data_IF_114158907483
#
_entry.id   IF_114158907483
#
_cell.length_a   1.000
_cell.length_b   1.000
_cell.length_c   1.000
_cell.angle_alpha   90.00
_cell.angle_beta   90.00
_cell.angle_gamma   90.00
#
_symmetry.space_group_name_H-M   'P 1'
#
loop_
_entity.id
_entity.type
_entity.pdbx_description
1 polymer ?
#
# COMPACT_ATOMS: atom_id res chain seq x y z
N UNK A 1 -3.97 -0.78 4.61
CA UNK A 1 -3.69 -2.04 3.43
C UNK A 1 -3.20 -3.05 5.06
N UNK A 2 -3.47 -4.19 4.88
CA UNK A 2 -2.85 -5.04 5.65
C UNK A 2 -1.95 -6.31 4.93
N UNK A 3 -1.14 -6.17 5.52
CA UNK A 3 0.17 -6.92 4.82
C UNK A 3 0.47 -8.05 6.08
N UNK A 4 0.58 -9.60 5.60
CA UNK A 4 1.19 -10.99 5.87
C UNK A 4 2.26 -10.48 6.42
N UNK A 5 2.81 -11.50 7.06
CA UNK A 5 4.63 -11.92 7.46
C UNK A 5 5.24 -12.45 6.41
N UNK A 6 4.51 -13.06 5.61
CA UNK A 6 5.15 -13.73 4.23
C UNK A 6 5.01 -12.82 2.87
N UNK A 7 4.12 -11.44 3.21
CA UNK A 7 4.47 -10.27 2.31
C UNK A 7 3.21 -10.41 1.22
N UNK A 8 2.41 -10.93 1.42
CA UNK A 8 0.88 -10.90 0.83
C UNK A 8 0.14 -10.03 1.46
N UNK A 9 -0.73 -9.50 0.44
CA UNK A 9 -1.61 -8.56 1.12
C UNK A 9 -3.17 -9.22 1.35
N UNK A 10 -3.60 -8.74 3.10
CA UNK A 10 -4.54 -9.56 3.39
C UNK A 10 -5.65 -8.64 3.27
N UNK A 11 -6.03 -7.14 3.21
CA UNK A 11 -6.78 -6.49 2.99
C UNK A 11 -6.46 -5.12 2.28
N UNK A 12 -7.31 -4.60 1.95
CA UNK A 12 -7.38 -3.27 1.25
C UNK A 12 -8.74 -2.33 1.43
N UNK A 13 -8.29 -1.27 2.68
CA UNK A 13 -9.85 -0.67 2.94
C UNK A 13 -8.83 0.95 2.62
N UNK A 14 -10.30 1.53 2.04
CA UNK A 14 -9.94 2.39 1.90
C UNK A 14 -11.11 3.49 3.14
N UNK A 15 -9.98 4.31 4.11
CA UNK A 15 -10.40 4.58 5.05
C UNK A 15 -11.06 6.62 5.37
N UNK A 16 -10.84 7.16 3.88
CA UNK A 16 -11.23 8.41 3.26
C UNK A 16 -11.01 8.27 2.23
N UNK A 17 -12.31 8.02 1.65
CA UNK A 17 -12.42 8.27 0.00
C UNK A 17 -11.85 10.03 -0.80
N UNK A 18 -11.46 9.61 -2.04
CA UNK A 18 -11.29 10.85 -2.89
C UNK A 18 -12.62 11.76 -3.21
N UNK A 19 -13.78 10.93 -3.06
CA UNK A 19 -14.44 11.46 -3.59
C UNK A 19 -14.94 11.31 -4.86
N UNK A 20 -14.09 10.75 -5.35
CA UNK A 20 -14.19 9.88 -6.68
C UNK A 20 -14.17 8.09 -6.85
N UNK A 21 -15.09 7.34 -7.37
CA UNK A 21 -15.14 6.25 -7.42
C UNK A 21 -13.79 5.18 -8.05
N UNK A 22 -13.60 6.12 -9.54
CA UNK A 22 -12.73 5.49 -10.31
C UNK A 22 -11.44 5.82 -9.60
N UNK A 23 -11.37 6.86 -8.73
CA UNK A 23 -9.75 7.03 -8.32
C UNK A 23 -9.78 6.03 -7.42
N UNK A 24 -10.50 6.14 -6.17
CA UNK A 24 -10.61 4.94 -5.36
C UNK A 24 -10.02 3.81 -5.70
N UNK A 25 -10.72 3.01 -6.61
CA UNK A 25 -10.67 1.81 -7.59
C UNK A 25 -9.54 1.84 -7.82
N UNK A 26 -8.60 2.71 -8.66
CA UNK A 26 -7.33 2.90 -8.83
C UNK A 26 -6.26 2.31 -8.06
N UNK A 27 -6.60 3.17 -6.89
CA UNK A 27 -5.03 3.03 -5.69
C UNK A 27 -5.65 1.57 -5.74
N UNK A 28 -6.62 0.80 -5.32
CA UNK A 28 -6.82 -1.07 -5.37
C UNK A 28 -6.54 -1.37 -6.19
N UNK A 29 -6.55 -0.95 -7.27
CA UNK A 29 -5.53 -1.82 -8.45
C UNK A 29 -3.82 -1.46 -8.19
N UNK A 30 -3.44 -0.49 -8.41
CA UNK A 30 -2.19 -0.33 -7.97
C UNK A 30 -1.72 -1.18 -6.90
N UNK A 31 -2.26 -0.81 -5.54
CA UNK A 31 -1.74 -1.86 -4.52
C UNK A 31 -2.16 -3.06 -4.97
N UNK A 32 -3.09 -4.08 -5.71
CA UNK A 32 -2.72 -5.02 -6.20
C UNK A 32 -2.21 -5.58 -7.00
N UNK A 33 -1.48 -4.82 -8.13
CA UNK A 33 -0.26 -5.34 -8.68
C UNK A 33 1.42 -4.64 -8.30
N UNK A 34 1.17 -4.01 -6.91
CA UNK A 34 2.64 -3.94 -6.67
C UNK A 34 2.32 -5.25 -5.37
N UNK A 35 1.18 -6.03 -5.37
CA UNK A 35 1.19 -6.80 -4.08
C UNK A 35 2.42 -8.23 -4.03
N UNK A 36 3.44 -7.49 -4.18
CA UNK A 36 4.87 -8.17 -4.04
C UNK A 36 5.68 -7.67 -3.16
N UNK A 37 5.46 -7.42 -1.56
CA UNK A 37 5.81 -6.96 -0.64
C UNK A 37 6.83 -8.26 -0.20
N UNK A 38 8.20 -7.73 0.40
CA UNK A 38 9.25 -8.92 0.76
C UNK A 38 8.45 -9.00 1.84
N UNK A 39 8.60 -10.48 2.94
CA UNK A 39 8.52 -10.98 3.74
C UNK A 39 9.09 -10.03 4.56
N UNK A 40 8.25 -10.24 6.10
CA UNK A 40 8.94 -9.23 7.20
C UNK A 40 9.94 -9.96 7.73
N UNK A 41 11.13 -8.70 8.16
CA UNK A 41 12.54 -9.32 8.49
C UNK A 41 12.34 -10.56 9.92
N UNK A 42 12.44 -11.28 10.15
CA UNK A 42 12.50 -12.36 11.04
C UNK A 42 12.20 -11.84 12.27
N UNK A 43 12.74 -10.72 13.12
CA UNK A 43 12.44 -10.05 14.55
C UNK A 43 10.95 -9.46 13.86
N UNK A 44 10.63 -9.20 13.18
CA UNK A 44 9.21 -8.31 12.94
C UNK A 44 8.24 -9.77 13.16
N UNK A 45 8.38 -10.66 11.83
CA UNK A 45 7.54 -11.99 11.74
C UNK A 45 7.36 -12.88 13.48
N UNK A 46 8.21 -12.35 14.11
CA UNK A 46 8.50 -13.34 15.44
C UNK A 46 7.52 -12.73 16.25
N UNK A 47 6.80 -11.56 15.65
CA UNK A 47 6.25 -10.46 16.75
C UNK A 47 4.83 -10.56 15.68
N UNK A 48 4.84 -10.32 15.00
CA UNK A 48 3.33 -10.11 14.04
C UNK A 48 3.06 -10.56 12.98
N UNK A 49 1.83 -11.69 12.77
CA UNK A 49 1.37 -11.75 11.54
C UNK A 49 1.08 -11.28 10.58
N UNK A 50 0.78 -9.94 11.28
CA UNK A 50 -0.34 -9.26 10.14
C UNK A 50 -0.02 -7.15 10.66
N UNK A 51 0.55 -6.89 9.92
CA UNK A 51 0.65 -5.07 9.98
C UNK A 51 -0.13 -4.21 8.94
N UNK A 52 -0.60 -3.73 9.57
CA UNK A 52 -1.64 -2.36 9.38
C UNK A 52 -0.07 -1.07 8.66
N UNK A 53 -0.94 -1.01 6.95
CA UNK A 53 0.45 0.05 6.62
C UNK A 53 -1.23 1.36 6.26
N UNK A 54 -0.64 2.43 6.70
CA UNK A 54 -1.62 3.41 6.21
C UNK A 54 -1.01 4.56 5.04
N UNK A 55 -1.36 4.65 4.20
CA UNK A 55 -0.71 5.60 2.96
C UNK A 55 -1.51 6.48 2.88
N UNK A 56 -1.43 7.92 2.38
CA UNK A 56 -2.38 9.03 1.78
C UNK A 56 -1.67 9.01 0.20
N UNK A 57 -2.57 8.78 -0.37
CA UNK A 57 -2.61 8.67 -2.02
C UNK A 57 -2.72 10.32 -2.59
N UNK A 58 -2.37 10.78 -3.55
CA UNK A 58 -2.31 11.73 -3.76
C UNK A 58 -2.09 11.68 -5.26
N UNK A 59 -3.18 12.32 -6.07
CA UNK A 59 -3.43 12.37 -7.55
C UNK A 59 -3.48 13.52 -8.00
N UNK A 60 -2.29 13.75 -8.54
CA UNK A 60 -2.21 15.09 -9.54
C UNK A 60 -2.58 14.85 -10.97
N UNK A 61 -2.61 16.05 -11.56
CA UNK A 61 -2.67 16.17 -12.89
C UNK A 61 -1.55 16.23 -13.91
N UNK A 62 -0.49 16.26 -12.66
CA UNK A 62 0.92 16.70 -13.39
C UNK A 62 2.07 15.25 -12.93
N UNK A 63 2.51 14.58 -14.38
CA UNK A 63 3.07 13.16 -13.46
C UNK A 63 4.84 14.13 -12.63
N UNK A 64 5.09 14.39 -11.05
CA UNK A 64 6.15 14.47 -10.62
C UNK A 64 7.09 13.22 -10.80
N UNK A 65 8.39 13.45 -11.54
CA UNK A 65 9.58 12.35 -11.17
C UNK A 65 10.22 13.22 -9.93
N UNK A 66 10.27 11.96 -9.11
CA UNK A 66 10.92 12.27 -7.80
C UNK A 66 12.36 11.65 -7.80
N UNK A 67 13.65 12.71 -8.02
CA UNK A 67 14.39 12.38 -7.90
C UNK A 67 15.02 11.22 -6.60
N UNK A 68 15.49 9.95 -6.71
CA UNK A 68 16.25 9.83 -5.22
C UNK A 68 17.46 10.65 -4.59
N UNK A 69 17.32 11.05 -3.47
CA UNK A 69 18.00 11.91 -2.89
C UNK A 69 18.98 10.46 -2.21
N UNK A 70 20.48 10.62 -2.90
CA UNK A 70 21.11 9.61 -2.24
C UNK A 70 21.59 9.26 -1.05
#
# INVERSE_FOLDING_TARGET
>A
MALRSDGSVDDITIVRSSGRADLDEAVRRIVRLNARYAAFPANVAAQFDVIEIRRVWLFSETLKLLEEVR
#
